data_IF_651111071087
#
_entry.id   IF_651111071087
#
_cell.length_a   1.000
_cell.length_b   1.000
_cell.length_c   1.000
_cell.angle_alpha   90.00
_cell.angle_beta   90.00
_cell.angle_gamma   90.00
#
_symmetry.space_group_name_H-M   'P 1'
#
loop_
_entity.id
_entity.type
_entity.pdbx_description
1 polymer ?
#
# COMPACT_ATOMS: atom_id res chain seq x y z
N UNK A 1 -9.06 3.92 -6.39
CA UNK A 1 -9.72 5.37 -7.08
C UNK A 1 -10.38 6.12 -6.26
N UNK A 2 -11.34 5.24 -5.15
CA UNK A 2 -12.38 6.65 -4.63
C UNK A 2 -11.96 7.28 -3.34
N UNK A 3 -10.39 6.52 -2.91
CA UNK A 3 -9.76 7.56 -1.99
C UNK A 3 -9.04 8.55 -2.38
N UNK A 4 -8.98 8.91 -3.99
CA UNK A 4 -8.20 10.13 -4.83
C UNK A 4 -8.84 10.59 -5.10
N UNK A 5 -10.35 10.55 -5.34
CA UNK A 5 -11.51 11.28 -5.91
C UNK A 5 -11.91 12.18 -4.66
N UNK A 6 -12.23 11.48 -3.57
CA UNK A 6 -12.30 11.91 -2.07
C UNK A 6 -11.43 12.92 -1.80
N UNK A 7 -9.76 12.53 -1.77
CA UNK A 7 -8.75 13.76 -1.89
C UNK A 7 -9.19 14.86 -2.16
N UNK A 8 -9.63 14.88 -3.85
CA UNK A 8 -9.85 15.56 -4.92
C UNK A 8 -11.25 17.20 -4.31
N UNK A 9 -12.00 16.01 -4.22
CA UNK A 9 -13.75 16.71 -3.89
C UNK A 9 -13.16 17.67 -2.09
N UNK A 10 -12.11 16.82 -1.64
CA UNK A 10 -11.94 17.71 0.28
C UNK A 10 -11.56 19.07 -0.76
N UNK A 11 -10.45 19.08 -1.38
CA UNK A 11 -9.94 20.17 -2.05
C UNK A 11 -10.52 21.20 -2.48
N UNK A 12 -11.48 20.53 -3.30
CA UNK A 12 -12.51 21.13 -4.09
C UNK A 12 -13.81 21.93 -3.44
N UNK A 13 -14.00 21.26 -2.28
CA UNK A 13 -14.84 21.69 -1.07
C UNK A 13 -16.21 21.04 -1.23
N UNK A 14 -16.74 20.21 -2.60
CA UNK A 14 -17.69 19.59 -3.14
C UNK A 14 -18.48 18.88 -2.42
N UNK A 15 -19.03 19.12 -1.23
CA UNK A 15 -19.96 17.85 -0.16
C UNK A 15 -20.76 17.13 -0.98
N UNK A 16 -21.58 17.00 -2.00
CA UNK A 16 -22.02 16.04 -2.77
C UNK A 16 -20.75 14.91 -3.54
N UNK A 17 -20.02 15.66 -3.96
CA UNK A 17 -18.82 14.48 -3.95
C UNK A 17 -18.29 14.00 -3.13
N UNK A 18 -18.67 14.26 -1.91
CA UNK A 18 -17.47 13.67 -1.05
C UNK A 18 -18.56 13.14 0.05
N UNK A 19 -20.07 13.45 -0.23
CA UNK A 19 -20.76 12.42 0.83
C UNK A 19 -20.78 10.77 -0.21
N UNK A 20 -20.86 11.09 -1.69
CA UNK A 20 -21.17 10.03 -2.78
C UNK A 20 -19.83 9.29 -2.48
N UNK A 21 -18.83 9.78 -2.86
CA UNK A 21 -17.50 8.74 -2.42
C UNK A 21 -17.47 8.15 -0.68
N UNK A 22 -17.35 8.45 -0.23
CA UNK A 22 -17.89 8.56 1.52
C UNK A 22 -18.85 6.73 1.70
N UNK A 23 -20.41 7.32 0.57
CA UNK A 23 -21.34 6.30 0.71
C UNK A 23 -20.83 4.49 -0.18
N UNK A 24 -19.74 5.64 -1.44
CA UNK A 24 -19.32 4.41 -2.39
C UNK A 24 -18.53 4.02 -1.35
N UNK A 25 -17.08 4.07 -1.12
CA UNK A 25 -16.41 3.57 -0.14
C UNK A 25 -17.28 2.73 0.96
N UNK A 26 -18.16 2.89 1.37
CA UNK A 26 -18.78 2.00 2.67
C UNK A 26 -19.51 1.21 2.02
N UNK A 27 -20.05 1.25 0.87
CA UNK A 27 -20.57 -0.02 0.36
C UNK A 27 -19.99 -1.08 -0.52
N UNK A 28 -18.16 -0.53 -0.74
CA UNK A 28 -17.67 -1.31 -1.60
C UNK A 28 -17.06 -2.10 -0.54
N UNK A 29 -16.96 -1.53 0.56
CA UNK A 29 -16.41 -2.29 2.01
C UNK A 29 -17.45 -3.41 2.66
N UNK A 30 -18.85 -2.85 2.40
CA UNK A 30 -19.87 -3.89 2.62
C UNK A 30 -19.64 -5.15 1.75
N UNK A 31 -19.60 -5.11 0.23
CA UNK A 31 -19.58 -6.02 -0.75
C UNK A 31 -17.93 -6.82 -0.25
N UNK A 32 -16.96 -6.28 -0.03
CA UNK A 32 -15.31 -6.90 -0.25
C UNK A 32 -15.10 -7.34 1.22
N UNK A 33 -15.88 -7.01 2.11
CA UNK A 33 -15.23 -6.74 3.68
C UNK A 33 -13.80 -6.51 3.82
N UNK A 34 -12.99 -5.73 2.67
CA UNK A 34 -11.74 -5.62 3.02
C UNK A 34 -11.70 -4.19 3.76
N UNK A 35 -11.00 -4.85 4.64
CA UNK A 35 -10.74 -3.38 5.78
C UNK A 35 -10.04 -2.32 5.13
N UNK A 36 -8.76 -2.72 4.41
CA UNK A 36 -7.90 -1.56 3.86
C UNK A 36 -8.64 -0.50 2.62
N UNK A 37 -9.99 -0.91 2.29
CA UNK A 37 -10.89 -0.09 1.50
C UNK A 37 -10.73 1.57 2.48
N UNK A 38 -11.85 0.56 3.66
CA UNK A 38 -12.03 2.13 4.96
C UNK A 38 -10.95 2.54 5.31
N UNK A 39 -9.49 2.26 5.58
CA UNK A 39 -8.18 2.34 6.07
C UNK A 39 -8.00 3.58 5.19
N UNK A 40 -7.73 3.51 3.87
CA UNK A 40 -7.03 4.04 2.49
C UNK A 40 -7.83 5.49 2.86
N UNK A 41 -9.79 5.64 2.76
CA UNK A 41 -10.27 6.58 2.75
C UNK A 41 -9.64 7.21 4.13
N UNK A 42 -9.33 6.73 5.63
CA UNK A 42 -9.18 7.12 6.89
C UNK A 42 -7.70 7.93 6.57
N UNK A 43 -6.98 7.33 5.97
CA UNK A 43 -5.37 8.02 5.74
C UNK A 43 -5.49 9.05 4.64
N UNK A 44 -6.40 9.06 3.76
CA UNK A 44 -6.28 10.46 2.88
C UNK A 44 -7.26 11.70 3.80
N UNK A 45 -8.20 10.84 4.56
CA UNK A 45 -8.62 12.41 5.26
C UNK A 45 -7.98 12.84 6.34
N UNK A 46 -6.72 12.02 6.95
CA UNK A 46 -5.64 12.42 7.60
C UNK A 46 -4.94 13.19 7.25
N UNK A 47 -4.53 12.81 6.34
CA UNK A 47 -3.38 13.75 5.09
C UNK A 47 -3.96 14.83 4.80
N UNK A 48 -5.67 14.90 4.89
CA UNK A 48 -6.03 16.34 4.06
C UNK A 48 -5.57 17.63 5.16
N UNK A 49 -6.25 16.66 6.39
CA UNK A 49 -5.84 17.99 7.83
C UNK A 49 -4.39 18.08 8.04
N UNK A 50 -3.49 16.57 8.12
CA UNK A 50 -2.01 17.17 8.08
C UNK A 50 -1.26 18.14 7.55
N UNK A 51 -1.48 18.26 6.12
CA UNK A 51 -0.89 18.64 5.31
C UNK A 51 -1.44 20.37 5.32
N UNK A 52 -2.79 20.57 6.03
CA UNK A 52 -3.71 21.93 5.80
C UNK A 52 -2.60 22.89 7.09
N UNK A 53 -1.92 21.86 8.24
CA UNK A 53 -1.29 22.40 9.35
C UNK A 53 0.27 22.31 9.55
N UNK A 54 0.89 22.28 8.06
CA UNK A 54 2.19 22.28 8.30
C UNK A 54 2.91 21.19 9.23
N UNK A 55 2.49 19.96 9.79
CA UNK A 55 3.20 19.42 10.26
C UNK A 55 4.35 18.62 9.96
N UNK A 56 5.33 18.80 10.81
CA UNK A 56 6.72 18.21 10.64
C UNK A 56 6.60 16.63 10.83
N UNK A 57 7.04 16.05 10.00
CA UNK A 57 7.72 14.85 9.27
C UNK A 57 8.13 13.53 10.74
N UNK A 58 8.50 14.51 11.19
CA UNK A 58 9.57 13.66 12.53
C UNK A 58 8.37 13.68 13.52
N UNK A 59 6.76 14.32 13.90
CA UNK A 59 6.12 14.12 14.49
C UNK A 59 5.59 12.85 14.46
N UNK A 60 5.34 12.38 13.05
CA UNK A 60 4.99 10.56 12.85
C UNK A 60 5.83 9.58 13.45
N UNK A 61 7.35 9.65 13.64
CA UNK A 61 8.35 9.46 14.18
C UNK A 61 8.24 9.12 15.74
N UNK A 62 7.72 10.28 16.27
CA UNK A 62 7.54 10.74 17.53
C UNK A 62 5.70 9.67 18.32
N UNK A 63 5.31 10.16 17.51
CA UNK A 63 3.88 8.86 17.44
C UNK A 63 4.19 7.77 17.13
N UNK A 64 5.08 7.70 16.26
CA UNK A 64 5.29 5.82 16.05
C UNK A 64 5.96 5.40 17.34
N UNK A 65 7.33 6.08 18.23
CA UNK A 65 7.88 5.56 19.02
C UNK A 65 7.00 6.06 20.24
N UNK A 66 6.42 6.65 20.58
CA UNK A 66 5.63 6.84 21.84
C UNK A 66 4.73 5.84 21.66
N UNK A 67 3.77 5.21 20.67
CA UNK A 67 3.11 4.58 20.47
C UNK A 67 3.68 2.71 21.19
N UNK A 68 4.80 2.42 20.41
CA UNK A 68 5.65 1.40 20.28
C UNK A 68 6.24 1.02 22.07
N UNK A 69 6.75 2.21 22.34
CA UNK A 69 6.82 2.54 24.13
C UNK A 69 5.49 2.45 25.16
N UNK A 70 4.58 2.78 24.46
CA UNK A 70 3.41 2.41 25.47
C UNK A 70 2.91 0.77 25.39
N UNK A 71 2.71 0.51 23.78
CA UNK A 71 2.68 -1.06 23.90
C UNK A 71 3.34 -1.83 24.68
N UNK A 72 4.47 -1.54 24.59
CA UNK A 72 5.59 -2.29 25.34
C UNK A 72 5.17 -2.22 26.97
N UNK A 73 5.30 -1.15 27.53
CA UNK A 73 4.83 -0.81 28.86
C UNK A 73 3.41 -1.69 28.95
N UNK A 74 2.55 -1.73 28.50
CA UNK A 74 1.41 -2.27 28.40
C UNK A 74 1.63 -4.01 28.57
N UNK A 75 2.63 -4.33 27.72
CA UNK A 75 3.29 -5.75 27.75
C UNK A 75 4.18 -6.08 29.17
N UNK A 76 4.30 -5.31 29.73
CA UNK A 76 4.60 -5.72 31.08
C UNK A 76 3.71 -5.88 32.39
N UNK A 77 2.77 -5.19 32.10
CA UNK A 77 1.61 -5.22 32.84
C UNK A 77 0.72 -6.53 32.53
N UNK A 78 0.98 -7.72 31.39
CA UNK A 78 0.70 -8.84 30.77
C UNK A 78 -0.69 -8.46 29.99
N UNK A 79 -0.75 -7.33 29.36
CA UNK A 79 -1.74 -6.72 28.29
C UNK A 79 -0.69 -7.10 26.87
N UNK A 80 -0.31 -7.89 26.12
CA UNK A 80 0.46 -8.51 25.39
C UNK A 80 -0.64 -7.95 23.83
N UNK A 81 -1.78 -7.77 24.01
CA UNK A 81 -2.87 -7.73 22.77
C UNK A 81 -2.44 -6.19 21.78
N UNK A 82 -1.75 -5.59 22.62
CA UNK A 82 -1.25 -3.74 21.87
C UNK A 82 0.36 -4.28 21.35
N UNK A 83 0.81 -5.21 21.85
CA UNK A 83 2.56 -5.38 21.43
C UNK A 83 2.02 -6.97 20.31
N UNK A 84 1.24 -7.55 20.22
CA UNK A 84 0.97 -8.36 19.13
C UNK A 84 0.48 -7.91 17.87
N UNK A 85 -0.19 -6.79 17.93
CA UNK A 85 -1.02 -6.03 16.94
C UNK A 85 0.06 -5.33 16.38
N UNK A 86 1.07 -4.37 16.53
CA UNK A 86 1.44 -3.36 16.45
C UNK A 86 2.85 -3.92 16.31
N UNK A 87 3.42 -4.47 17.07
CA UNK A 87 5.23 -4.80 16.84
C UNK A 87 5.15 -6.05 15.70
N UNK A 88 4.24 -7.18 16.02
CA UNK A 88 4.22 -8.48 15.22
C UNK A 88 3.82 -8.08 13.77
N UNK A 89 2.53 -7.28 13.57
CA UNK A 89 2.55 -7.17 12.49
C UNK A 89 2.99 -6.20 11.38
N UNK A 90 3.71 -4.94 12.71
CA UNK A 90 4.19 -4.04 11.51
C UNK A 90 6.08 -4.53 11.22
N UNK A 91 6.90 -4.89 12.17
CA UNK A 91 8.50 -5.31 12.55
C UNK A 91 8.49 -7.03 12.36
N UNK A 92 8.33 -7.64 13.11
CA UNK A 92 7.84 -9.02 12.92
C UNK A 92 7.44 -9.65 11.39
N UNK A 93 6.22 -10.37 10.96
CA UNK A 93 5.74 -10.75 10.11
C UNK A 93 6.12 -9.99 9.02
N UNK A 94 6.48 -9.01 8.57
CA UNK A 94 6.68 -8.48 7.10
C UNK A 94 8.32 -9.04 6.85
N UNK A 95 9.21 -9.35 7.56
CA UNK A 95 10.71 -10.01 7.65
C UNK A 95 10.68 -11.63 7.94
N UNK A 96 9.67 -12.41 8.24
CA UNK A 96 8.99 -13.35 8.86
C UNK A 96 8.06 -13.66 7.41
N UNK A 97 7.64 -13.26 6.69
CA UNK A 97 7.35 -13.53 5.39
C UNK A 97 8.83 -13.73 4.71
N UNK A 98 9.32 -12.40 4.30
CA UNK A 98 10.10 -12.12 3.46
C UNK A 98 11.23 -13.20 3.44
N UNK A 99 12.07 -13.37 4.85
CA UNK A 99 12.49 -14.90 4.95
C UNK A 99 11.61 -16.50 3.89
N UNK A 100 10.40 -16.29 4.16
CA UNK A 100 9.94 -17.74 3.95
C UNK A 100 9.30 -17.69 2.25
N UNK A 101 9.35 -16.15 1.99
CA UNK A 101 9.40 -16.28 0.04
C UNK A 101 11.06 -16.79 -0.45
N UNK A 102 12.21 -16.08 0.74
CA UNK A 102 13.30 -16.08 0.07
C UNK A 102 13.86 -17.75 0.44
N UNK A 103 13.38 -19.00 1.35
CA UNK A 103 13.19 -20.26 1.33
C UNK A 103 12.92 -20.93 0.04
N UNK A 104 11.51 -20.04 -0.29
CA UNK A 104 10.57 -20.86 -1.48
C UNK A 104 11.61 -20.72 -2.73
N UNK A 105 12.49 -19.34 -2.64
CA UNK A 105 12.57 -19.18 -3.90
C UNK A 105 14.15 -19.91 -4.16
N UNK A 106 15.04 -20.19 -3.38
CA UNK A 106 16.26 -20.72 -3.03
C UNK A 106 15.86 -22.03 -3.78
N UNK A 107 14.70 -22.97 -2.99
CA UNK A 107 14.71 -25.01 -3.13
C UNK A 107 13.65 -24.59 -4.54
N UNK A 108 13.20 -23.74 -4.65
CA UNK A 108 12.17 -23.96 -6.07
C UNK A 108 12.38 -23.13 -7.07
N UNK A 109 13.17 -22.10 -7.11
CA UNK A 109 13.08 -21.30 -8.13
C UNK A 109 12.20 -19.68 -7.75
N UNK A 110 12.76 -18.96 -8.64
CA UNK A 110 12.06 -17.57 -8.49
C UNK A 110 10.71 -18.02 -9.55
N UNK A 111 9.84 -17.17 -9.29
CA UNK A 111 8.85 -17.46 -10.48
C UNK A 111 8.46 -16.18 -11.35
N UNK A 112 9.30 -15.10 -11.64
CA UNK A 112 9.61 -14.41 -12.98
C UNK A 112 8.21 -13.74 -13.57
N UNK A 113 7.70 -13.13 -12.45
CA UNK A 113 6.34 -12.17 -12.74
C UNK A 113 5.24 -13.38 -13.57
N UNK A 114 5.60 -14.61 -13.71
CA UNK A 114 4.11 -15.76 -13.88
C UNK A 114 3.33 -15.59 -13.17
N UNK A 115 2.86 -15.62 -12.26
CA UNK A 115 2.08 -15.55 -11.06
C UNK A 115 1.17 -13.91 -11.58
N UNK A 116 2.41 -12.93 -11.97
CA UNK A 116 1.89 -11.56 -11.91
C UNK A 116 1.44 -11.23 -13.44
N UNK A 117 2.95 -10.19 -13.64
CA UNK A 117 2.12 -9.67 -15.34
C UNK A 117 2.21 -10.59 -16.31
N UNK A 118 3.02 -11.75 -16.81
CA UNK A 118 3.04 -12.98 -17.39
C UNK A 118 2.41 -13.41 -17.34
N UNK A 119 1.06 -13.54 -16.83
CA UNK A 119 0.10 -14.49 -16.63
C UNK A 119 -0.75 -13.97 -17.39
N UNK A 120 -0.88 -12.85 -18.14
CA UNK A 120 -1.65 -11.69 -18.85
C UNK A 120 -1.29 -12.12 -20.40
N UNK A 121 -0.07 -12.59 -20.36
CA UNK A 121 0.45 -12.88 -22.14
C UNK A 121 0.67 -14.61 -21.78
N UNK A 122 -0.22 -14.97 -20.68
CA UNK A 122 -0.46 -16.80 -20.76
C UNK A 122 0.69 -17.48 -20.23
N UNK A 123 1.81 -16.91 -19.83
CA UNK A 123 2.68 -17.59 -18.89
C UNK A 123 2.34 -18.51 -18.16
N UNK A 124 2.77 -20.19 -17.91
CA UNK A 124 2.12 -20.90 -16.66
C UNK A 124 3.28 -20.88 -15.13
N UNK A 125 3.17 -20.64 -14.52
CA UNK A 125 3.59 -20.71 -12.97
C UNK A 125 4.17 -21.76 -12.99
N UNK A 126 5.68 -22.18 -12.42
CA UNK A 126 5.35 -23.35 -11.93
C UNK A 126 5.33 -24.04 -10.50
N UNK A 127 4.20 -22.73 -10.13
CA UNK A 127 3.71 -23.35 -8.64
C UNK A 127 1.97 -23.37 -9.32
N UNK A 128 1.37 -24.50 -8.74
CA UNK A 128 -0.15 -25.14 -8.61
C UNK A 128 -0.82 -23.75 -8.48
N UNK A 129 -0.70 -23.24 -7.06
CA UNK A 129 -1.01 -22.18 -6.28
C UNK A 129 -1.05 -21.16 -5.82
N UNK A 130 -1.73 -19.71 -6.26
CA UNK A 130 -1.08 -18.73 -6.06
C UNK A 130 -0.07 -18.36 -4.75
N UNK A 131 1.19 -17.67 -5.13
CA UNK A 131 2.30 -17.70 -3.99
C UNK A 131 1.85 -17.47 -2.51
N UNK A 132 0.95 -16.53 -2.43
CA UNK A 132 0.46 -15.94 -0.99
C UNK A 132 -0.10 -16.82 -0.45
N UNK A 133 -0.42 -17.87 -1.08
CA UNK A 133 -1.72 -19.13 -0.65
C UNK A 133 -0.92 -20.12 0.05
N UNK A 134 0.41 -20.61 -0.89
CA UNK A 134 1.32 -21.54 -0.80
C UNK A 134 1.79 -21.26 0.32
N UNK A 135 3.01 -19.95 0.57
CA UNK A 135 3.15 -19.55 1.79
C UNK A 135 2.31 -19.55 3.01
N UNK A 136 1.63 -18.92 2.46
CA UNK A 136 0.29 -18.98 3.79
C UNK A 136 0.25 -20.59 4.58
N UNK A 137 -0.04 -21.38 3.55
CA UNK A 137 -0.24 -22.69 4.23
C UNK A 137 1.28 -22.97 4.61
N UNK A 138 2.16 -23.37 3.66
CA UNK A 138 3.60 -23.88 4.50
C UNK A 138 4.27 -23.34 5.70
N UNK A 139 3.70 -21.90 6.37
CA UNK A 139 4.24 -21.50 7.56
C UNK A 139 2.90 -21.02 8.32
N UNK A 140 1.61 -21.26 8.24
CA UNK A 140 0.63 -21.66 9.00
C UNK A 140 0.10 -20.43 9.33
N UNK A 141 0.16 -19.44 8.56
CA UNK A 141 -0.24 -18.57 8.80
C UNK A 141 -1.89 -18.00 8.64
N UNK A 142 -2.59 -19.22 8.31
CA UNK A 142 -4.03 -19.04 7.78
C UNK A 142 -3.92 -17.76 7.36
N UNK A 143 -4.08 -18.06 5.87
CA UNK A 143 -4.64 -17.41 4.74
C UNK A 143 -3.55 -16.66 3.56
N UNK A 144 -4.22 -15.44 3.19
CA UNK A 144 -2.76 -15.24 2.21
C UNK A 144 -1.43 -14.09 3.01
N UNK A 145 -0.49 -15.21 2.46
CA UNK A 145 0.95 -14.06 3.56
C UNK A 145 1.18 -13.22 2.24
N UNK A 146 0.59 -11.72 2.24
CA UNK A 146 0.71 -11.01 1.97
C UNK A 146 1.77 -10.41 2.39
N UNK A 147 2.94 -9.60 1.35
CA UNK A 147 4.10 -8.81 1.87
C UNK A 147 4.22 -8.44 0.69
N UNK A 148 5.42 -7.25 0.85
CA UNK A 148 5.79 -5.86 0.59
C UNK A 148 6.71 -6.25 -0.48
N UNK A 149 7.69 -5.34 -0.90
CA UNK A 149 8.53 -5.18 -2.54
C UNK A 149 9.43 -6.15 -1.94
N UNK A 150 10.03 -6.03 -1.09
CA UNK A 150 11.28 -6.95 -0.65
C UNK A 150 11.26 -8.57 -0.67
N UNK A 151 10.28 -9.27 -0.46
CA UNK A 151 9.51 -10.81 -0.85
C UNK A 151 9.34 -10.79 -2.14
N UNK A 152 8.59 -9.82 -2.61
CA UNK A 152 8.05 -9.73 -3.97
C UNK A 152 9.40 -9.75 -5.34
N UNK A 153 10.31 -8.73 -5.14
CA UNK A 153 11.34 -9.10 -5.59
C UNK A 153 12.52 -10.35 -5.19
N UNK A 154 12.45 -10.88 -4.32
CA UNK A 154 13.07 -12.17 -4.25
C UNK A 154 12.47 -13.51 -4.81
N UNK A 155 11.23 -13.44 -4.90
CA UNK A 155 10.41 -14.48 -5.23
C UNK A 155 10.38 -14.32 -6.83
N UNK A 156 10.32 -13.03 -7.45
CA UNK A 156 10.94 -12.69 -8.54
C UNK A 156 11.90 -12.92 -9.48
N UNK A 157 12.57 -12.52 -8.79
CA UNK A 157 14.12 -12.57 -9.66
C UNK A 157 15.23 -13.05 -8.72
N UNK A 158 14.67 -14.03 -7.72
CA UNK A 158 15.83 -14.22 -6.64
C UNK A 158 17.18 -12.56 -6.39
N UNK A 159 18.32 -13.72 -5.70
CA UNK A 159 18.78 -12.50 -5.00
C UNK A 159 18.96 -11.30 -5.85
N UNK A 160 19.35 -11.06 -6.91
CA UNK A 160 19.42 -9.43 -8.02
C UNK A 160 18.32 -8.88 -7.76
N UNK A 161 16.94 -9.34 -6.95
CA UNK A 161 15.52 -8.74 -7.31
C UNK A 161 15.49 -7.93 -5.87
N UNK A 162 15.88 -7.57 -5.07
CA UNK A 162 16.20 -6.65 -4.09
C UNK A 162 17.17 -5.41 -4.86
N UNK A 163 17.96 -5.82 -5.48
CA UNK A 163 18.80 -4.75 -6.40
C UNK A 163 18.35 -3.78 -7.43
N UNK A 164 17.40 -4.47 -8.03
CA UNK A 164 16.60 -3.76 -8.95
C UNK A 164 15.46 -2.98 -8.86
N UNK A 165 14.47 -3.88 -7.47
CA UNK A 165 13.36 -3.08 -7.23
C UNK A 165 13.32 -1.54 -6.88
N UNK A 166 14.59 -1.47 -6.69
CA UNK A 166 14.76 -0.01 -6.12
C UNK A 166 14.72 1.13 -6.71
N UNK A 167 14.93 0.44 -8.26
CA UNK A 167 15.41 1.51 -9.90
C UNK A 167 13.49 1.07 -9.81
N UNK A 168 12.80 0.44 -10.50
CA UNK A 168 11.62 -0.05 -10.74
C UNK A 168 10.78 0.94 -9.36
N UNK A 169 10.98 1.15 -8.43
CA UNK A 169 10.29 1.90 -6.95
C UNK A 169 10.14 3.43 -7.73
N UNK A 170 11.63 3.76 -8.04
CA UNK A 170 12.44 5.43 -8.28
C UNK A 170 11.20 5.43 -9.78
N UNK A 171 11.45 4.69 -10.71
CA UNK A 171 10.71 4.27 -11.75
C UNK A 171 8.95 4.83 -11.60
N UNK A 172 8.48 4.14 -10.80
CA UNK A 172 7.04 4.78 -10.75
C UNK A 172 6.79 5.75 -9.84
N UNK A 173 7.51 6.30 -8.43
CA UNK A 173 7.64 7.26 -7.64
C UNK A 173 7.76 8.49 -9.28
N UNK A 174 8.41 8.41 -9.95
CA UNK A 174 8.65 9.44 -11.39
C UNK A 174 7.44 9.31 -11.90
N UNK A 175 7.16 8.27 -12.15
CA UNK A 175 5.54 8.46 -13.23
C UNK A 175 4.84 8.88 -12.13
N UNK A 176 4.35 8.22 -10.83
CA UNK A 176 3.31 9.28 -10.16
C UNK A 176 3.35 10.74 -9.78
N UNK A 177 4.87 11.34 -9.66
CA UNK A 177 4.96 12.48 -10.10
C UNK A 177 4.47 13.21 -11.12
N UNK A 178 4.85 13.09 -12.03
CA UNK A 178 4.71 13.42 -13.48
C UNK A 178 3.10 13.45 -13.78
N UNK A 179 2.29 12.38 -13.25
CA UNK A 179 0.86 12.26 -13.17
C UNK A 179 0.43 13.01 -12.66
N UNK A 180 1.19 13.62 -11.22
CA UNK A 180 0.16 14.47 -10.27
C UNK A 180 0.95 15.88 -10.81
N UNK A 181 1.49 16.40 -11.43
CA UNK A 181 1.87 17.30 -11.64
C UNK A 181 0.98 18.58 -12.00
N UNK A 182 1.58 19.85 -11.51
CA UNK A 182 0.46 21.03 -11.85
C UNK A 182 -1.09 20.67 -11.13
N UNK A 183 -0.79 19.38 -10.09
CA UNK A 183 -2.16 19.17 -9.19
C UNK A 183 -1.88 19.75 -7.79
N UNK A 184 -2.91 20.07 -7.07
CA UNK A 184 -2.98 20.74 -5.78
C UNK A 184 -1.44 19.71 -4.88
N UNK A 185 -0.59 20.17 -4.06
CA UNK A 185 0.30 19.28 -3.42
C UNK A 185 -1.05 18.25 -2.38
N UNK A 186 -1.19 18.43 -1.72
CA UNK A 186 -2.27 17.21 -0.91
C UNK A 186 -2.46 16.29 -2.50
N UNK A 187 -2.88 16.32 -3.35
CA UNK A 187 -3.53 15.46 -4.66
C UNK A 187 -2.54 14.43 -4.58
N UNK A 188 -1.20 14.98 -4.80
CA UNK A 188 -0.06 14.16 -5.16
C UNK A 188 0.49 13.87 -3.76
N UNK A 189 0.38 14.03 -2.84
CA UNK A 189 0.39 13.66 -1.73
C UNK A 189 -0.05 12.49 -1.34
N UNK A 190 -0.73 12.74 -1.57
CA UNK A 190 -2.39 11.12 -1.04
C UNK A 190 -1.95 10.56 -2.31
N UNK A 191 -1.79 10.48 -3.20
CA UNK A 191 -1.14 9.51 -4.56
C UNK A 191 -0.02 8.65 -3.88
N UNK A 192 0.57 9.68 -4.04
CA UNK A 192 1.84 9.06 -3.05
C UNK A 192 1.85 8.00 -1.49
N UNK A 193 1.38 8.35 -0.75
CA UNK A 193 0.82 7.62 0.15
C UNK A 193 0.23 6.49 -0.04
N UNK A 194 -0.70 6.31 -0.99
CA UNK A 194 -1.53 5.25 -1.52
C UNK A 194 -0.84 4.72 -2.36
N UNK A 195 0.22 4.65 -2.98
CA UNK A 195 0.92 3.99 -3.50
C UNK A 195 2.03 3.47 -2.36
N UNK A 196 2.37 3.81 -1.48
CA UNK A 196 3.82 3.32 -0.50
C UNK A 196 2.77 2.36 0.13
N UNK A 197 1.37 2.87 0.22
CA UNK A 197 0.77 1.70 0.96
C UNK A 197 0.24 0.64 0.45
N UNK A 198 0.23 0.39 -0.83
CA UNK A 198 0.13 -0.46 -1.72
C UNK A 198 0.92 -2.07 -2.01
N UNK A 199 2.59 -0.68 -2.40
CA UNK A 199 3.61 -1.68 -2.09
C UNK A 199 4.23 -2.05 -0.94
N UNK A 200 3.81 -1.85 0.58
CA UNK A 200 4.29 -2.44 1.13
C UNK A 200 3.31 -3.68 1.93
N UNK A 201 2.42 -3.13 1.09
CA UNK A 201 1.53 -4.41 1.67
C UNK A 201 0.90 -5.71 0.77
N UNK A 202 2.01 -5.51 -0.72
CA UNK A 202 1.03 -6.79 -1.56
C UNK A 202 2.69 -6.51 -2.58
N UNK A 203 2.50 -7.62 -3.19
CA UNK A 203 3.45 -7.52 -4.75
C UNK A 203 3.24 -6.69 -5.80
N UNK A 204 4.45 -6.29 -6.16
CA UNK A 204 4.39 -5.17 -6.97
C UNK A 204 3.30 -4.98 -8.29
N UNK A 205 2.84 -6.22 -8.89
CA UNK A 205 2.14 -6.54 -9.98
C UNK A 205 0.51 -6.97 -9.31
N UNK A 206 0.60 -6.88 -8.03
CA UNK A 206 -1.18 -6.95 -7.32
C UNK A 206 -1.54 -5.61 -7.31
N UNK A 207 -0.05 -4.81 -6.89
CA UNK A 207 -0.07 -3.55 -6.75
C UNK A 207 -0.56 -2.57 -7.53
N UNK A 208 -0.09 -2.52 -8.69
CA UNK A 208 -0.38 -2.22 -9.83
C UNK A 208 -2.02 -2.29 -10.80
N UNK A 209 -2.01 -3.93 -10.68
CA UNK A 209 -3.17 -4.31 -11.39
C UNK A 209 -4.48 -4.67 -10.46
N UNK A 210 -4.20 -4.92 -9.53
CA UNK A 210 -5.43 -5.64 -8.67
C UNK A 210 -5.79 -4.57 -7.62
N UNK A 211 -4.97 -3.57 -7.22
CA UNK A 211 -4.88 -2.64 -6.32
C UNK A 211 -5.46 -1.23 -6.40
N UNK A 212 -5.38 -1.52 -8.40
CA UNK A 212 -5.63 -0.06 -8.97
C UNK A 212 -4.46 1.23 -8.92
N UNK A 213 -3.25 0.78 -8.66
CA UNK A 213 -1.88 1.78 -8.40
C UNK A 213 -2.57 2.47 -10.14
N UNK A 214 -1.90 1.49 -10.83
CA UNK A 214 -2.10 2.08 -12.49
C UNK A 214 -3.14 3.14 -12.68
N UNK A 215 -4.93 2.24 -12.40
CA UNK A 215 -5.73 3.11 -12.14
C UNK A 215 -5.90 4.27 -11.90
N UNK A 216 -4.99 4.32 -10.72
CA UNK A 216 -4.92 5.76 -10.17
C UNK A 216 -3.94 6.76 -11.17
N UNK A 217 -2.55 6.29 -11.60
CA UNK A 217 -2.36 7.59 -12.64
C UNK A 217 -2.94 7.69 -13.70
N UNK A 218 -3.71 6.70 -14.55
CA UNK A 218 -4.69 7.39 -15.53
C UNK A 218 -5.67 8.33 -14.83
N UNK A 219 -6.04 8.10 -13.66
CA UNK A 219 -7.07 8.75 -12.92
C UNK A 219 -6.47 10.28 -12.79
N UNK A 220 -5.39 10.02 -11.89
CA UNK A 220 -4.63 11.35 -11.45
C UNK A 220 -4.10 12.17 -12.88
N UNK A 221 -3.64 11.65 -14.05
CA UNK A 221 -2.95 12.36 -15.30
C UNK A 221 -4.37 13.35 -15.65
N UNK A 222 -5.54 12.58 -15.77
CA UNK A 222 -6.83 12.82 -16.52
C UNK A 222 -7.62 14.34 -15.46
N UNK A 223 -6.91 14.35 -14.41
CA UNK A 223 -7.56 15.14 -13.42
C UNK A 223 -7.61 16.68 -13.84
N UNK A 224 -8.72 17.32 -14.10
CA UNK A 224 -8.36 19.01 -14.05
C UNK A 224 -7.55 19.75 -13.28
N UNK A 225 -6.94 20.38 -14.17
CA UNK A 225 -5.79 20.79 -13.65
C UNK A 225 -5.57 22.67 -13.12
N UNK A 226 -7.14 22.99 -13.48
CA UNK A 226 -7.45 24.25 -13.21
C UNK A 226 -7.06 24.88 -12.03
N UNK A 227 -6.32 25.98 -11.82
CA UNK A 227 -5.81 26.98 -10.86
C UNK A 227 -6.82 27.00 -9.72
N UNK A 228 -6.47 26.12 -9.23
CA UNK A 228 -7.35 26.00 -7.44
C UNK A 228 -6.74 27.80 -6.87
N UNK A 229 -7.29 28.55 -6.74
CA UNK A 229 -7.03 30.03 -6.57
C UNK A 229 -6.09 29.51 -5.02
N UNK A 230 -4.98 30.09 -5.25
CA UNK A 230 -4.11 29.96 -4.19
C UNK A 230 -4.86 31.33 -3.31
N UNK A 231 -5.76 30.97 -2.63
CA UNK A 231 -6.46 31.47 -1.03
C UNK A 231 -4.98 31.14 -0.15
N UNK A 232 -4.30 32.05 -0.02
CA UNK A 232 -3.01 31.88 1.12
C UNK A 232 -3.53 31.98 2.09
#
# INVERSE_FOLDING_TARGET
LAPVLLGYSLVRRNGGVILWNTVLTLLLFSVDGVKSVVFSAVVVIAAFFLVKKTIEPSIFIYCFAALAIFAFMMSLFGFSYATETLLRRVAYLPNYLASAYYELSVHSGPDYFRQGFLRLFGAKSQYDIPLAQLVGSMYYIGGNANTGLLADAVMNLGMVGPLLYPLLLVGLLRIAEACADELPSFISSSCMILLVWHLTNSFFTTALLTHGVFAMFVLTYFLPRESIGTDR
#
